data_IF_258940357505
#
_entry.id   IF_258940357505
#
_cell.length_a   1.000
_cell.length_b   1.000
_cell.length_c   1.000
_cell.angle_alpha   90.00
_cell.angle_beta   90.00
_cell.angle_gamma   90.00
#
_symmetry.space_group_name_H-M   'P 1'
#
loop_
_entity.id
_entity.type
_entity.pdbx_description
1 polymer ?
#
# COMPACT_ATOMS: atom_id res chain seq x y z
N UNK A 1 11.28 9.85 -9.46
CA UNK A 1 9.77 9.62 -10.38
C UNK A 1 9.34 10.67 -8.82
N UNK A 2 7.73 11.35 -9.63
CA UNK A 2 7.08 12.08 -8.65
C UNK A 2 5.66 11.57 -8.86
N UNK A 3 5.15 11.11 -8.00
CA UNK A 3 3.60 10.57 -8.12
C UNK A 3 2.36 11.60 -7.47
N UNK A 4 1.32 12.05 -8.86
CA UNK A 4 1.33 12.94 -8.60
C UNK A 4 -0.22 12.94 -7.80
N UNK A 5 -0.90 13.65 -6.74
CA UNK A 5 -1.61 13.71 -5.88
C UNK A 5 -3.17 12.55 -6.84
N UNK A 6 -3.28 13.08 -7.96
CA UNK A 6 -4.80 12.45 -8.52
C UNK A 6 -4.28 10.95 -9.52
N UNK A 7 -2.84 10.65 -9.10
CA UNK A 7 -2.50 9.46 -9.59
C UNK A 7 -3.32 8.29 -8.95
N UNK A 8 -3.54 7.01 -10.07
CA UNK A 8 -4.47 6.28 -9.45
C UNK A 8 -3.21 5.24 -8.85
N UNK A 9 -3.09 4.76 -7.83
CA UNK A 9 -2.27 3.67 -7.18
C UNK A 9 -2.98 2.25 -6.81
N UNK A 10 -2.47 1.14 -7.05
CA UNK A 10 -3.15 -0.05 -6.51
C UNK A 10 -2.36 -0.56 -5.21
N UNK A 11 -3.72 -1.10 -4.19
CA UNK A 11 -3.30 -1.33 -2.71
C UNK A 11 -4.01 -2.84 -3.19
N UNK A 12 -3.32 -3.41 -1.74
CA UNK A 12 -4.11 -4.82 -1.25
C UNK A 12 -4.72 -3.84 0.04
N UNK A 13 -6.15 -4.92 -0.35
CA UNK A 13 -7.35 -4.92 0.46
C UNK A 13 -7.34 -5.84 1.22
N UNK A 14 -8.01 -5.91 2.76
CA UNK A 14 -8.42 -7.13 3.39
C UNK A 14 -9.95 -7.12 3.31
N UNK A 15 -10.66 -8.33 2.33
CA UNK A 15 -11.66 -8.44 2.68
C UNK A 15 -12.66 -8.39 3.93
N UNK A 16 -12.91 -7.73 4.62
CA UNK A 16 -13.58 -7.95 5.83
C UNK A 16 -14.79 -7.40 6.45
N UNK A 17 -16.07 -8.02 7.34
CA UNK A 17 -17.03 -7.63 7.62
C UNK A 17 -17.00 -6.62 9.26
N UNK A 18 -17.79 -5.82 8.88
CA UNK A 18 -18.13 -4.95 8.37
C UNK A 18 -17.61 -3.65 7.44
N UNK A 19 -16.10 -3.42 7.38
CA UNK A 19 -15.79 -2.93 6.44
C UNK A 19 -14.40 -3.87 5.89
N UNK A 20 -13.78 -3.42 4.47
CA UNK A 20 -13.31 -3.50 4.19
C UNK A 20 -11.99 -2.76 4.75
N UNK A 21 -10.57 -3.64 4.59
CA UNK A 21 -9.17 -2.48 5.46
C UNK A 21 -8.24 -2.59 4.15
N UNK A 22 -7.76 -1.58 4.27
CA UNK A 22 -6.39 -1.51 3.43
C UNK A 22 -4.88 -2.44 4.09
N UNK A 23 -4.34 -3.37 3.14
CA UNK A 23 -3.37 -3.87 4.12
C UNK A 23 -2.08 -3.18 4.20
N UNK A 24 -1.44 -3.14 5.24
CA UNK A 24 -0.45 -2.64 5.25
C UNK A 24 0.94 -3.41 6.12
N UNK A 25 2.03 -3.41 6.15
CA UNK A 25 3.03 -3.93 6.56
C UNK A 25 3.94 -3.08 7.46
N UNK A 26 4.74 -3.76 8.69
CA UNK A 26 5.33 -3.79 9.46
C UNK A 26 6.74 -3.47 8.92
N UNK A 27 8.06 -3.16 8.61
CA UNK A 27 8.96 -3.08 9.12
C UNK A 27 9.98 -3.76 10.62
N UNK A 28 10.17 -4.50 10.46
CA UNK A 28 10.75 -4.93 11.72
C UNK A 28 12.07 -3.95 12.06
N UNK A 29 12.65 -3.66 11.60
CA UNK A 29 13.80 -3.48 11.52
C UNK A 29 14.10 -1.62 11.65
N UNK A 30 13.28 -1.15 11.15
CA UNK A 30 12.93 0.41 11.35
C UNK A 30 12.11 0.63 12.26
N UNK A 31 11.21 -0.56 12.61
CA UNK A 31 10.09 -0.30 13.46
C UNK A 31 9.19 0.93 12.64
N UNK A 32 8.69 0.60 11.90
CA UNK A 32 7.64 1.57 10.50
C UNK A 32 6.67 0.83 9.64
N UNK A 33 5.17 1.25 10.32
CA UNK A 33 4.20 0.71 9.46
C UNK A 33 3.86 1.56 8.15
N UNK A 34 4.01 0.85 7.11
CA UNK A 34 3.75 1.18 6.00
C UNK A 34 2.92 0.66 5.06
N UNK A 35 2.58 1.43 3.83
CA UNK A 35 1.09 0.53 3.14
C UNK A 35 2.20 0.13 1.45
N UNK A 36 2.04 -0.29 1.57
CA UNK A 36 2.70 -1.09 0.41
C UNK A 36 1.27 -0.49 -1.00
N UNK A 37 1.90 0.36 -1.70
CA UNK A 37 0.79 0.83 -3.48
C UNK A 37 2.16 0.43 -4.29
N UNK A 38 1.06 0.62 -5.79
CA UNK A 38 1.87 -0.04 -7.05
C UNK A 38 1.53 1.25 -7.93
N UNK A 39 2.16 1.11 -9.11
CA UNK A 39 1.81 1.88 -10.38
C UNK A 39 0.69 1.24 -11.16
N UNK A 40 0.99 -0.23 -10.93
CA UNK A 40 0.50 -0.92 -12.16
C UNK A 40 -0.14 -2.35 -11.16
N UNK A 41 -1.72 -2.82 -11.49
CA UNK A 41 -2.28 -3.85 -10.78
C UNK A 41 -0.96 -5.33 -10.75
N UNK A 42 -0.79 -5.26 -12.13
CA UNK A 42 0.66 -6.78 -12.18
C UNK A 42 1.16 -6.99 -11.37
N UNK A 43 1.85 -5.09 -11.06
CA UNK A 43 2.75 -5.24 -10.26
C UNK A 43 2.27 -5.25 -8.63
N UNK A 44 0.85 -5.06 -8.25
CA UNK A 44 0.52 -5.33 -6.80
C UNK A 44 0.24 -6.49 -6.62
N UNK A 45 -0.46 -7.10 -7.76
CA UNK A 45 -0.68 -8.95 -7.88
C UNK A 45 0.59 -10.20 -7.34
N UNK A 46 1.92 -9.35 -8.38
CA UNK A 46 3.16 -9.99 -8.06
C UNK A 46 3.63 -9.84 -6.20
N UNK A 47 3.54 -8.60 -5.82
CA UNK A 47 4.09 -8.81 -4.68
C UNK A 47 3.12 -9.30 -3.36
N UNK A 48 1.76 -9.13 -3.85
CA UNK A 48 0.65 -9.80 -3.23
C UNK A 48 1.13 -11.28 -2.50
N UNK A 49 2.46 -12.12 -3.44
CA UNK A 49 3.34 -13.20 -3.20
C UNK A 49 4.17 -12.75 -2.04
N UNK A 50 5.07 -11.70 -1.71
CA UNK A 50 5.65 -11.43 -0.97
C UNK A 50 5.56 -10.86 0.44
N UNK A 51 3.79 -10.28 0.52
CA UNK A 51 3.35 -9.89 1.24
C UNK A 51 3.57 -10.65 2.76
N UNK A 52 3.53 -9.80 4.19
CA UNK A 52 2.83 -10.89 5.02
C UNK A 52 1.18 -10.53 5.20
N UNK A 53 0.72 -11.91 4.44
CA UNK A 53 -0.44 -11.61 4.52
C UNK A 53 -1.06 -13.16 5.48
N UNK A 54 -2.29 -12.63 6.37
CA UNK A 54 -2.71 -13.60 7.16
C UNK A 54 -3.55 -14.60 6.32
N UNK A 55 -3.15 -15.93 6.65
CA UNK A 55 -3.75 -17.15 6.30
C UNK A 55 -5.40 -17.39 6.09
N UNK A 56 -6.28 -17.86 5.71
CA UNK A 56 -7.13 -17.81 5.58
C UNK A 56 -8.21 -16.70 5.66
N UNK A 57 -7.95 -15.45 4.97
CA UNK A 57 -8.56 -14.16 4.78
C UNK A 57 -8.67 -13.74 3.13
N UNK A 58 -9.96 -13.06 2.74
CA UNK A 58 -9.90 -13.04 1.35
C UNK A 58 -9.22 -10.89 1.21
N UNK A 59 -8.20 -11.69 -0.16
CA UNK A 59 -7.83 -10.43 -0.51
C UNK A 59 -8.13 -9.50 -1.66
N UNK A 60 -7.93 -8.64 -2.07
CA UNK A 60 -8.05 -8.14 -3.54
C UNK A 60 -7.02 -6.76 -3.62
N UNK A 61 -7.00 -6.97 -4.81
CA UNK A 61 -6.03 -5.44 -5.28
C UNK A 61 -7.17 -4.22 -5.53
N UNK A 62 -7.13 -3.48 -5.29
CA UNK A 62 -7.97 -2.15 -5.93
C UNK A 62 -7.36 -1.06 -5.95
N UNK A 63 -7.55 -0.30 -6.65
CA UNK A 63 -7.36 1.18 -7.49
C UNK A 63 -8.20 2.32 -6.30
N UNK A 64 -7.08 2.76 -5.89
CA UNK A 64 -7.35 4.40 -4.92
C UNK A 64 -6.00 5.56 -5.76
N UNK A 65 -7.22 6.50 -5.37
CA UNK A 65 -6.55 8.27 -5.89
C UNK A 65 -5.54 8.45 -4.46
N UNK A 66 -4.84 8.45 -5.25
CA UNK A 66 -3.09 8.74 -4.00
C UNK A 66 -3.63 9.58 -3.32
N UNK A 67 -3.79 10.79 -3.18
CA UNK A 67 -4.31 11.89 -2.36
C UNK A 67 -5.33 11.44 -1.68
N UNK A 68 -6.06 10.41 -1.43
CA UNK A 68 -6.95 9.97 -0.43
C UNK A 68 -6.49 8.42 0.26
N UNK A 69 -5.64 8.07 -0.31
CA UNK A 69 -4.57 7.21 0.56
C UNK A 69 -3.33 7.93 0.98
N UNK A 70 -3.29 8.81 0.66
CA UNK A 70 -2.01 9.81 1.45
C UNK A 70 -3.03 10.16 3.08
N UNK A 71 -4.37 10.62 2.38
CA UNK A 71 -5.31 10.86 3.75
C UNK A 71 -5.32 9.79 4.95
N UNK A 72 -5.79 8.51 4.31
CA UNK A 72 -6.10 7.59 5.04
C UNK A 72 -4.85 6.73 5.70
N UNK A 73 -3.62 6.90 4.69
CA UNK A 73 -2.32 6.76 5.49
C UNK A 73 -1.73 7.72 7.31
N UNK A 74 -1.94 9.03 6.88
CA UNK A 74 -1.52 9.83 7.53
C UNK A 74 -2.73 9.47 9.11
N UNK A 75 -3.72 9.62 8.93
CA UNK A 75 -4.76 9.11 9.87
C UNK A 75 -4.48 8.13 10.51
N UNK A 76 -3.93 7.15 10.06
CA UNK A 76 -3.70 5.69 10.86
C UNK A 76 -2.15 5.39 11.11
N UNK A 77 -1.22 6.60 10.68
CA UNK A 77 0.25 6.82 11.04
C UNK A 77 0.98 6.03 10.58
N UNK A 78 0.21 5.66 9.32
CA UNK A 78 1.20 5.05 8.31
C UNK A 78 2.27 6.10 7.46
N UNK A 79 3.34 5.06 6.87
CA UNK A 79 3.57 5.97 5.29
C UNK A 79 3.31 5.23 4.29
N UNK A 80 3.74 5.71 3.36
CA UNK A 80 3.56 4.77 1.88
C UNK A 80 4.24 4.98 1.11
N UNK A 81 4.60 3.45 1.05
CA UNK A 81 5.70 3.14 0.26
C UNK A 81 5.75 2.76 -1.31
N UNK A 82 5.36 3.20 -2.33
CA UNK A 82 4.96 3.20 -4.05
C UNK A 82 6.63 1.76 -4.23
N UNK A 83 5.73 0.60 -4.73
CA UNK A 83 6.80 -0.43 -4.49
C UNK A 83 7.01 -0.79 -5.88
N UNK A 84 7.68 -1.61 -6.82
CA UNK A 84 7.88 -1.79 -7.45
C UNK A 84 7.54 -3.67 -7.84
N UNK A 85 7.76 -4.35 -8.66
CA UNK A 85 7.10 -5.96 -8.71
C UNK A 85 7.84 -6.81 -7.92
N UNK A 86 9.36 -6.24 -7.44
CA UNK A 86 10.60 -6.89 -6.68
C UNK A 86 10.25 -6.54 -5.30
N UNK A 87 9.59 -5.76 -4.94
CA UNK A 87 9.00 -4.87 -3.41
C UNK A 87 9.96 -3.75 -3.14
N UNK A 88 10.78 -3.21 -4.48
CA UNK A 88 11.79 -2.23 -3.83
C UNK A 88 11.13 -0.97 -4.09
N UNK A 89 11.38 0.11 -2.87
CA UNK A 89 10.46 1.42 -2.99
C UNK A 89 11.66 2.06 -4.24
N UNK A 90 10.63 2.72 -5.01
CA UNK A 90 10.58 3.50 -6.04
C UNK A 90 10.36 4.94 -5.73
N UNK A 91 9.12 5.01 -4.25
CA UNK A 91 8.93 6.53 -3.68
C UNK A 91 8.05 6.32 -2.14
N UNK A 92 8.08 6.97 -1.46
CA UNK A 92 7.68 7.24 -0.36
C UNK A 92 7.00 8.40 -0.16
N UNK A 93 5.60 8.72 0.53
CA UNK A 93 4.45 9.45 0.36
C UNK A 93 4.02 9.54 1.89
N UNK A 94 3.77 10.82 2.41
CA UNK A 94 4.56 11.81 2.24
C UNK A 94 5.56 12.66 1.99
N UNK A 95 6.53 12.53 1.33
CA UNK A 95 7.89 13.16 1.47
C UNK A 95 7.42 14.88 2.58
N UNK A 96 7.56 14.74 3.83
CA UNK A 96 7.57 16.19 4.53
C UNK A 96 8.52 16.59 4.41
N UNK A 97 9.01 17.96 3.32
CA UNK A 97 9.50 18.39 3.08
C UNK A 97 10.18 19.20 4.45
#
# INVERSE_FOLDING_TARGET
MTVDPDTWLYVAIQKNVPADKIVGQVDETHNISYIPAFLTKDAAQQAMFHLRLEKQKKYEIQAIICDDLIRHATEGGFVIFVLDEDGKVLEQLPQVS
#
